data_IF_093710350006
#
_entry.id   IF_093710350006
#
_cell.length_a   1.000
_cell.length_b   1.000
_cell.length_c   1.000
_cell.angle_alpha   90.00
_cell.angle_beta   90.00
_cell.angle_gamma   90.00
#
_symmetry.space_group_name_H-M   'P 1'
#
loop_
_entity.id
_entity.type
_entity.pdbx_description
1 polymer ?
#
# COMPACT_ATOMS: atom_id res chain seq x y z
N UNK A 1 -12.42 2.02 6.86
CA UNK A 1 -11.18 2.91 7.20
C UNK A 1 -11.53 4.05 6.66
N UNK A 2 -11.23 5.43 6.91
CA UNK A 2 -11.28 6.59 6.53
C UNK A 2 -9.94 7.54 6.26
N UNK A 3 -9.84 8.30 6.17
CA UNK A 3 -8.18 9.21 6.45
C UNK A 3 -8.25 9.84 7.74
N UNK A 4 -9.12 10.24 8.30
CA UNK A 4 -9.57 10.45 9.85
C UNK A 4 -8.85 9.17 10.56
N UNK A 5 -9.02 8.20 9.99
CA UNK A 5 -8.80 6.55 10.85
C UNK A 5 -7.17 6.46 10.67
N UNK A 6 -6.85 6.67 9.83
CA UNK A 6 -5.12 7.09 9.37
C UNK A 6 -4.49 8.09 10.25
N UNK A 7 -5.37 9.43 10.35
CA UNK A 7 -4.59 10.40 10.95
C UNK A 7 -4.33 10.59 12.78
N UNK A 8 -5.67 10.18 12.90
CA UNK A 8 -5.64 9.61 14.53
C UNK A 8 -4.90 8.65 15.42
N UNK A 9 -4.62 7.61 14.24
CA UNK A 9 -3.39 6.32 14.52
C UNK A 9 -2.07 7.34 14.21
N UNK A 10 -1.59 8.09 13.13
CA UNK A 10 -0.20 8.43 13.15
C UNK A 10 -0.35 9.32 14.61
N UNK A 11 -1.20 10.01 14.96
CA UNK A 11 -1.11 10.68 16.12
C UNK A 11 -0.78 10.05 17.08
N UNK A 12 -1.60 8.98 17.36
CA UNK A 12 -1.41 7.99 18.48
C UNK A 12 0.04 7.49 18.70
N UNK A 13 0.44 7.49 17.66
CA UNK A 13 1.91 6.70 17.48
C UNK A 13 2.90 7.36 17.79
N UNK A 14 2.79 8.97 17.63
CA UNK A 14 3.39 10.18 17.94
C UNK A 14 4.22 10.47 16.71
N UNK A 15 3.62 10.11 15.41
CA UNK A 15 4.66 9.72 14.32
C UNK A 15 4.45 11.08 13.53
N UNK A 16 5.74 12.09 13.06
CA UNK A 16 5.85 13.32 12.48
C UNK A 16 5.35 12.80 10.91
N UNK A 17 3.87 13.77 10.57
CA UNK A 17 3.41 13.06 9.41
C UNK A 17 2.82 14.62 9.03
N UNK A 18 2.45 14.75 7.60
CA UNK A 18 1.58 15.81 7.05
C UNK A 18 1.12 15.09 5.69
N UNK A 19 -0.76 15.81 5.76
CA UNK A 19 -1.60 15.29 5.01
C UNK A 19 -1.44 16.31 4.06
N UNK A 20 -1.39 16.05 2.59
CA UNK A 20 -1.19 16.95 1.48
C UNK A 20 -2.59 16.70 0.58
N UNK A 21 -3.94 17.39 0.60
CA UNK A 21 -4.87 17.22 -0.06
C UNK A 21 -5.04 18.22 -0.97
N UNK A 22 -5.12 17.07 -2.54
CA UNK A 22 -5.02 18.05 -3.64
C UNK A 22 -6.77 18.06 -4.44
N UNK A 23 -6.84 19.27 -5.40
CA UNK A 23 -8.47 19.28 -5.75
C UNK A 23 -8.26 17.98 -6.94
N UNK A 24 -7.38 17.55 -7.64
CA UNK A 24 -7.31 16.56 -8.74
C UNK A 24 -6.91 15.42 -8.18
N UNK A 25 -7.61 14.17 -8.41
CA UNK A 25 -7.19 12.72 -8.25
C UNK A 25 -5.58 12.25 -8.24
N UNK A 26 -5.08 11.72 -7.70
CA UNK A 26 -3.95 11.50 -7.50
C UNK A 26 -4.21 9.41 -7.44
N UNK A 27 -4.96 8.87 -8.18
CA UNK A 27 -4.85 7.76 -8.51
C UNK A 27 -3.78 6.94 -8.86
N UNK A 28 -2.82 7.78 -9.45
CA UNK A 28 -1.44 6.99 -10.45
C UNK A 28 -0.76 7.30 -9.76
N UNK A 29 0.75 6.66 -9.45
CA UNK A 29 2.32 7.29 -9.12
C UNK A 29 2.60 8.30 -10.22
N UNK A 30 1.97 8.84 -11.67
CA UNK A 30 2.24 9.43 -12.41
C UNK A 30 1.73 10.88 -12.17
N UNK A 31 0.20 10.67 -11.67
CA UNK A 31 -0.67 12.14 -11.38
C UNK A 31 0.29 12.30 -9.41
N UNK A 32 0.82 11.44 -8.49
CA UNK A 32 1.42 11.78 -7.81
C UNK A 32 2.53 12.77 -7.86
N UNK A 33 3.51 11.70 -8.52
CA UNK A 33 4.73 12.65 -9.03
C UNK A 33 4.79 14.02 -9.65
N UNK A 34 3.47 14.45 -10.48
CA UNK A 34 3.37 15.46 -10.94
C UNK A 34 2.42 16.64 -10.17
N UNK A 35 2.19 16.29 -9.17
CA UNK A 35 1.39 17.07 -8.11
C UNK A 35 2.15 17.35 -6.78
N UNK A 36 3.22 16.09 -6.60
CA UNK A 36 4.31 16.57 -4.96
C UNK A 36 5.59 17.17 -5.80
N UNK A 37 5.89 16.92 -7.27
CA UNK A 37 7.32 17.07 -7.61
C UNK A 37 8.01 16.44 -7.19
N UNK A 38 8.11 15.00 -7.03
CA UNK A 38 8.87 14.51 -6.64
C UNK A 38 9.09 12.81 -7.43
N UNK A 39 10.01 12.65 -7.58
CA UNK A 39 10.29 11.30 -8.65
C UNK A 39 9.47 10.37 -8.02
N UNK A 40 9.32 9.33 -9.07
CA UNK A 40 8.11 7.84 -8.41
C UNK A 40 8.99 7.37 -7.62
N UNK A 41 10.78 7.03 -7.78
CA UNK A 41 11.42 6.48 -6.59
C UNK A 41 10.89 6.74 -4.63
N UNK A 42 10.67 7.47 -4.56
CA UNK A 42 9.85 8.34 -3.62
C UNK A 42 7.96 8.13 -3.06
N UNK A 43 7.78 7.37 -4.16
CA UNK A 43 6.35 7.10 -4.22
C UNK A 43 6.12 5.89 -3.64
N UNK A 44 5.49 5.77 -2.49
CA UNK A 44 5.51 4.05 -1.64
C UNK A 44 4.04 3.79 -2.44
N UNK A 45 3.75 2.30 -2.49
CA UNK A 45 2.34 2.33 -3.30
C UNK A 45 2.04 0.70 -2.59
N UNK A 46 0.86 0.11 -1.92
CA UNK A 46 0.58 -0.67 -1.33
C UNK A 46 0.01 -1.54 -2.06
N UNK A 47 -0.21 -3.13 -2.12
CA UNK A 47 -0.60 -3.62 -3.28
C UNK A 47 -1.59 -5.33 -2.12
N UNK A 48 -2.52 -5.30 -2.35
CA UNK A 48 -3.04 -6.46 -1.73
C UNK A 48 -2.60 -7.77 -2.56
N UNK A 49 -2.61 -8.65 -2.08
CA UNK A 49 -2.64 -10.18 -3.05
C UNK A 49 -3.53 -11.13 -2.00
N UNK A 50 -3.80 -12.05 -2.21
CA UNK A 50 -4.34 -12.89 -1.60
C UNK A 50 -3.86 -14.20 -2.08
N UNK A 51 -3.23 -15.29 -0.97
CA UNK A 51 -2.99 -16.54 -1.55
C UNK A 51 -4.09 -17.82 -1.42
N UNK A 52 -3.07 -18.97 -1.46
CA UNK A 52 -4.16 -20.20 -2.02
C UNK A 52 -5.04 -20.82 -0.83
N UNK A 53 -5.34 -20.05 0.39
CA UNK A 53 -5.52 -20.31 1.55
C UNK A 53 -6.61 -18.72 1.53
N UNK A 54 -6.66 -17.87 1.09
CA UNK A 54 -8.10 -16.86 1.05
C UNK A 54 -6.85 -16.08 2.10
N UNK A 55 -5.77 -15.89 2.72
CA UNK A 55 -4.96 -15.42 3.24
C UNK A 55 -4.55 -14.13 3.01
N UNK A 56 -5.10 -13.03 3.32
CA UNK A 56 -4.82 -11.48 3.01
C UNK A 56 -2.68 -11.33 3.10
N UNK A 57 -2.14 -10.54 1.85
CA UNK A 57 -0.73 -10.46 2.32
C UNK A 57 -0.43 -9.38 1.48
N UNK A 58 -0.08 -8.22 1.66
CA UNK A 58 0.30 -7.13 1.84
C UNK A 58 1.92 -6.69 0.83
N UNK A 59 1.63 -6.06 -0.19
CA UNK A 59 3.32 -5.92 -1.16
C UNK A 59 3.32 -4.78 -0.73
N UNK A 60 4.49 -4.04 -0.13
CA UNK A 60 4.92 -2.75 -0.49
C UNK A 60 6.03 -1.99 -1.53
N UNK A 61 6.29 -1.83 -2.55
CA UNK A 61 7.40 -1.33 -3.30
C UNK A 61 7.50 0.36 -3.56
N UNK A 62 8.72 0.97 -4.10
CA UNK A 62 8.08 1.90 -4.79
C UNK A 62 7.70 2.34 -5.87
N UNK A 63 7.16 3.60 -6.03
CA UNK A 63 6.59 4.00 -7.33
C UNK A 63 7.03 3.40 -9.01
N UNK A 64 8.22 3.59 -9.14
CA UNK A 64 9.23 2.74 -9.70
C UNK A 64 9.01 1.33 -10.36
N UNK A 65 8.55 0.39 -9.40
CA UNK A 65 9.14 -0.92 -8.93
C UNK A 65 7.31 -1.67 -9.30
N UNK A 66 7.78 -2.51 -9.73
CA UNK A 66 6.13 -3.89 -9.88
C UNK A 66 6.61 -4.98 -8.90
N UNK A 67 6.21 -5.11 -8.10
CA UNK A 67 5.89 -6.80 -7.53
C UNK A 67 6.25 -8.13 -8.02
N UNK A 68 7.29 -8.56 -7.60
CA UNK A 68 7.37 -9.74 -8.57
C UNK A 68 6.76 -10.99 -7.94
N UNK A 69 6.03 -11.05 -8.38
CA UNK A 69 5.03 -12.65 -7.84
C UNK A 69 5.49 -13.82 -7.29
N UNK A 70 6.58 -14.12 -8.07
CA UNK A 70 7.93 -15.18 -7.63
C UNK A 70 8.55 -14.75 -6.84
N UNK A 71 8.99 -13.36 -6.31
CA UNK A 71 9.45 -13.39 -4.74
C UNK A 71 8.77 -12.75 -3.65
N UNK A 72 7.77 -12.18 -3.86
CA UNK A 72 6.72 -11.84 -2.82
C UNK A 72 6.31 -13.47 -2.39
N UNK A 73 6.02 -14.53 -3.22
CA UNK A 73 5.37 -15.92 -2.84
C UNK A 73 6.67 -16.30 -1.79
N UNK A 74 8.44 -16.15 -2.34
CA UNK A 74 9.22 -16.90 -1.91
C UNK A 74 9.14 -16.38 -0.09
N UNK A 75 9.00 -14.82 -0.45
CA UNK A 75 8.96 -14.18 0.88
C UNK A 75 8.05 -14.89 1.88
N UNK A 76 6.84 -15.18 1.44
CA UNK A 76 5.66 -14.95 1.91
C UNK A 76 5.23 -16.13 2.15
N UNK A 77 5.87 -17.56 1.91
CA UNK A 77 5.47 -18.80 1.49
C UNK A 77 4.33 -19.62 1.40
N UNK A 78 4.21 -18.41 0.10
CA UNK A 78 2.39 -18.66 -0.29
C UNK A 78 3.25 -19.95 -1.55
N UNK A 79 2.22 -20.61 -2.33
CA UNK A 79 2.40 -21.41 -2.97
C UNK A 79 1.80 -20.63 -4.60
N UNK A 80 0.77 -19.75 -4.25
CA UNK A 80 0.43 -19.17 -5.00
C UNK A 80 -0.32 -17.60 -5.04
N UNK A 81 -0.22 -16.62 -5.41
CA UNK A 81 -1.07 -15.23 -5.35
C UNK A 81 -1.70 -14.64 -6.51
N UNK A 82 -2.78 -14.34 -5.90
CA UNK A 82 -3.68 -13.60 -6.97
C UNK A 82 -3.48 -12.08 -6.30
N UNK A 83 -3.20 -10.94 -7.06
CA UNK A 83 -3.61 -9.25 -7.15
C UNK A 83 -5.37 -9.51 -5.98
N UNK A 84 -5.58 -8.49 -5.47
CA UNK A 84 -6.95 -9.01 -5.10
C UNK A 84 -7.63 -8.02 -5.91
N UNK A 85 -8.86 -8.20 -5.96
CA UNK A 85 -9.95 -7.69 -6.65
C UNK A 85 -10.33 -6.09 -6.19
N UNK A 86 -10.62 -4.92 -6.72
CA UNK A 86 -10.74 -3.44 -6.04
C UNK A 86 -12.02 -3.95 -4.70
N UNK A 87 -12.72 -4.80 -5.19
CA UNK A 87 -14.10 -4.82 -4.01
C UNK A 87 -13.35 -5.84 -2.90
N UNK A 88 -12.53 -6.79 -2.75
CA UNK A 88 -11.77 -7.50 -1.94
C UNK A 88 -10.88 -6.61 -1.43
N UNK A 89 -10.42 -5.62 -1.85
CA UNK A 89 -9.21 -4.26 -1.27
C UNK A 89 -10.10 -3.74 -0.68
N UNK A 90 -11.08 -3.18 -0.73
CA UNK A 90 -12.35 -2.47 -0.08
C UNK A 90 -12.45 -3.00 1.27
N UNK A 91 -13.19 -4.50 1.03
CA UNK A 91 -13.60 -5.37 2.15
C UNK A 91 -12.40 -5.54 3.09
N UNK A 92 -11.45 -5.83 2.63
CA UNK A 92 -10.41 -6.28 3.60
C UNK A 92 -9.71 -4.65 4.34
N UNK A 93 -9.59 -4.11 3.69
CA UNK A 93 -8.48 -2.82 4.51
C UNK A 93 -9.29 -1.69 4.58
N UNK A 94 -10.36 -1.60 4.26
CA UNK A 94 -11.38 -0.65 4.38
C UNK A 94 -11.01 0.34 3.26
N UNK A 95 -10.31 0.51 2.47
CA UNK A 95 -9.31 1.33 1.25
C UNK A 95 -10.02 0.85 0.12
N UNK A 96 -10.40 1.96 -0.78
CA UNK A 96 -10.15 1.69 -2.24
C UNK A 96 -9.06 1.71 -2.46
N UNK A 97 -8.87 0.96 -3.85
CA UNK A 97 -8.04 0.81 -5.00
C UNK A 97 -7.20 2.21 -5.16
N UNK A 98 -6.05 2.89 -5.08
CA UNK A 98 -5.46 3.63 -5.70
C UNK A 98 -5.22 4.86 -4.15
N UNK A 99 -5.82 4.44 -2.83
CA UNK A 99 -6.17 4.95 -1.61
C UNK A 99 -5.43 3.90 -0.15
N UNK A 100 -5.31 2.82 -0.72
CA UNK A 100 -4.49 1.38 0.10
C UNK A 100 -3.06 2.33 1.18
N UNK A 101 -3.26 2.64 2.31
CA UNK A 101 -1.67 2.73 2.99
C UNK A 101 -0.84 1.62 3.24
N UNK A 102 0.09 1.62 3.58
CA UNK A 102 0.91 0.64 3.64
C UNK A 102 0.39 0.35 5.17
N UNK A 103 0.00 1.17 6.25
CA UNK A 103 -0.38 0.44 7.42
C UNK A 103 -2.02 0.77 7.62
N UNK A 104 -2.86 0.33 8.93
CA UNK A 104 -3.98 0.44 9.12
C UNK A 104 -4.89 -0.29 8.22
N UNK A 105 -5.79 -1.50 9.14
CA UNK A 105 -6.43 -2.37 7.78
C UNK A 105 -7.40 -2.41 8.56
N UNK A 106 -8.83 -3.02 8.05
CA UNK A 106 -9.84 -3.26 8.44
C UNK A 106 -9.19 -4.64 9.88
N UNK A 107 -8.76 -5.55 9.39
CA UNK A 107 -7.87 -6.40 10.61
C UNK A 107 -6.18 -6.52 10.08
N UNK A 108 -5.33 -7.19 10.70
CA UNK A 108 -3.93 -7.04 10.73
C UNK A 108 -3.51 -7.83 9.68
N UNK A 109 -2.61 -7.08 8.84
CA UNK A 109 -1.98 -7.63 7.48
C UNK A 109 -0.76 -8.45 7.58
N UNK A 110 -0.07 -9.79 7.37
CA UNK A 110 1.24 -9.79 7.06
C UNK A 110 1.28 -8.65 5.85
N UNK A 111 2.74 -8.02 5.65
CA UNK A 111 3.04 -6.97 5.09
C UNK A 111 4.71 -7.26 5.00
N UNK A 112 5.02 -7.77 3.27
CA UNK A 112 6.10 -7.75 3.05
C UNK A 112 6.90 -6.27 2.01
N UNK A 113 7.55 -5.70 3.02
CA UNK A 113 8.48 -4.21 2.52
C UNK A 113 9.96 -4.75 1.40
N UNK A 114 9.90 -4.22 0.66
CA UNK A 114 11.26 -4.18 -0.69
C UNK A 114 11.78 -3.25 0.00
N UNK A 115 13.67 -3.94 0.50
CA UNK A 115 14.63 -3.14 1.73
C UNK A 115 14.63 -1.98 0.40
N UNK A 116 14.37 -1.54 -0.97
CA UNK A 116 14.59 -0.09 -1.41
C UNK A 116 13.69 1.14 -1.08
N UNK A 117 12.15 0.64 -0.40
CA UNK A 117 11.32 1.08 0.49
C UNK A 117 11.77 1.86 1.86
N UNK A 118 13.12 1.56 1.91
CA UNK A 118 14.10 1.97 3.15
C UNK A 118 15.07 2.40 3.19
N UNK A 119 15.42 2.71 1.82
CA UNK A 119 17.29 3.40 1.46
C UNK A 119 17.21 4.88 0.92
N UNK A 120 15.85 5.56 0.68
CA UNK A 120 15.68 6.76 0.48
C UNK A 120 16.50 8.42 1.21
#
# INVERSE_FOLDING_TARGET
MSREDLESYLQSEEVKFRILTFKKHTMTVEDAERQLGVSRERIVKSLLFIDENGTPILGIVTGDRRISDKKLRKACGARKLKLARPSVVKEITGYEVGALPPIIHGKPIRAFIDPKVMSF
#
